data_IF_249460177913
#
_entry.id   IF_249460177913
#
_cell.length_a   1.000
_cell.length_b   1.000
_cell.length_c   1.000
_cell.angle_alpha   90.00
_cell.angle_beta   90.00
_cell.angle_gamma   90.00
#
_symmetry.space_group_name_H-M   'P 1'
#
loop_
_entity.id
_entity.type
_entity.pdbx_description
1 polymer ?
#
# COMPACT_ATOMS: atom_id res chain seq x y z
N UNK A 1 -7.85 -10.95 2.10
CA UNK A 1 -8.14 -10.14 2.51
C UNK A 1 -8.28 -8.96 3.74
N UNK A 2 -8.30 -10.03 5.06
CA UNK A 2 -8.13 -9.73 6.41
C UNK A 2 -6.73 -10.01 7.12
N UNK A 3 -6.02 -10.44 6.36
CA UNK A 3 -4.60 -10.65 6.44
C UNK A 3 -4.29 -9.46 6.39
N UNK A 4 -4.31 -8.91 5.15
CA UNK A 4 -3.68 -7.48 4.75
C UNK A 4 -4.04 -6.40 5.58
N UNK A 5 -5.55 -6.32 5.98
CA UNK A 5 -5.58 -5.68 7.07
C UNK A 5 -5.33 -5.42 8.56
N UNK A 6 -5.31 -6.48 9.02
CA UNK A 6 -4.58 -6.94 10.32
C UNK A 6 -2.81 -6.40 10.39
N UNK A 7 -2.09 -6.79 9.08
CA UNK A 7 -0.69 -6.62 8.95
C UNK A 7 -0.45 -5.13 8.60
N UNK A 8 -1.56 -4.10 8.15
CA UNK A 8 -1.25 -2.89 7.75
C UNK A 8 -1.24 -2.62 9.87
N UNK A 9 -2.31 -2.84 10.57
CA UNK A 9 -2.23 -2.26 11.80
C UNK A 9 -1.29 -2.10 12.39
N UNK A 10 0.04 -2.53 12.80
CA UNK A 10 1.10 -1.73 13.07
C UNK A 10 1.94 -0.72 12.76
N UNK A 11 2.07 -0.44 11.64
CA UNK A 11 2.10 0.29 10.88
C UNK A 11 1.38 1.78 10.94
N UNK A 12 0.02 1.55 10.61
CA UNK A 12 -1.27 2.04 10.79
C UNK A 12 -1.13 2.96 12.47
N UNK A 13 -0.83 1.88 13.25
CA UNK A 13 -0.64 2.46 15.18
C UNK A 13 0.30 3.30 14.90
N UNK A 14 2.02 3.22 14.74
CA UNK A 14 2.85 3.69 14.48
C UNK A 14 2.62 5.07 13.95
N UNK A 15 1.99 5.31 12.95
CA UNK A 15 1.93 6.56 12.01
C UNK A 15 1.22 7.43 12.77
N UNK A 16 -0.37 6.72 13.25
CA UNK A 16 -1.20 7.64 13.86
C UNK A 16 -0.73 8.63 14.90
N UNK A 17 0.28 8.20 15.84
CA UNK A 17 1.06 7.94 17.44
C UNK A 17 1.77 9.05 16.71
N UNK A 18 2.89 8.68 15.97
CA UNK A 18 3.92 9.46 15.78
C UNK A 18 3.92 10.84 14.29
N UNK A 19 2.50 10.58 13.46
CA UNK A 19 2.54 11.74 12.56
C UNK A 19 1.15 11.66 11.90
N UNK A 20 0.74 13.06 11.89
CA UNK A 20 -0.53 13.72 11.88
C UNK A 20 -1.50 13.23 10.37
N UNK A 21 -0.50 13.01 9.45
CA UNK A 21 -1.02 13.04 7.74
C UNK A 21 -1.48 11.78 7.58
N UNK A 22 -1.03 10.67 7.98
CA UNK A 22 -2.19 8.77 7.86
C UNK A 22 -1.65 8.04 8.91
N UNK A 23 -2.73 7.51 9.32
CA UNK A 23 -2.39 6.32 10.63
C UNK A 23 -3.86 5.51 10.18
N UNK A 24 -4.68 5.00 11.00
CA UNK A 24 -5.14 3.72 11.49
C UNK A 24 -6.62 4.01 10.26
N UNK A 25 -7.06 5.11 9.93
CA UNK A 25 -7.90 5.38 8.39
C UNK A 25 -6.98 4.55 7.23
N UNK A 26 -6.39 5.21 6.92
CA UNK A 26 -5.37 5.00 5.40
C UNK A 26 -4.84 4.29 5.44
N UNK A 27 -3.82 3.59 6.25
CA UNK A 27 -2.88 2.55 5.85
C UNK A 27 -3.53 0.98 5.60
N UNK A 28 -4.64 0.83 6.40
CA UNK A 28 -5.52 -0.52 5.87
C UNK A 28 -6.18 -0.58 4.68
N UNK A 29 -6.87 0.80 4.47
CA UNK A 29 -7.71 0.98 2.89
C UNK A 29 -6.56 0.70 2.10
N UNK A 30 -5.72 1.29 2.15
CA UNK A 30 -4.92 1.11 1.11
C UNK A 30 -3.72 -0.28 1.24
N UNK A 31 -3.81 -0.83 2.24
CA UNK A 31 -3.44 -2.20 1.68
C UNK A 31 -4.87 -2.89 1.35
N UNK A 32 -5.74 -3.04 2.09
CA UNK A 32 -7.18 -3.56 1.76
C UNK A 32 -7.64 -3.32 0.24
N UNK A 33 -7.52 -2.22 -0.57
CA UNK A 33 -7.75 -1.77 -2.19
C UNK A 33 -6.91 -2.63 -2.82
N UNK A 34 -5.41 -2.34 -2.48
CA UNK A 34 -4.17 -2.92 -3.53
C UNK A 34 -4.46 -4.93 -3.18
N UNK A 35 -4.71 -5.09 -2.13
CA UNK A 35 -4.99 -6.18 -2.60
C UNK A 35 -6.54 -6.28 -3.38
N UNK A 36 -7.65 -5.79 -3.45
CA UNK A 36 -8.81 -6.32 -3.83
C UNK A 36 -8.49 -6.52 -5.16
N UNK A 37 -7.95 -5.70 -5.61
CA UNK A 37 -7.31 -4.83 -7.24
C UNK A 37 -7.08 -6.04 -7.67
N UNK A 38 -5.78 -6.35 -6.95
CA UNK A 38 -4.97 -7.46 -7.33
C UNK A 38 -5.65 -9.14 -7.65
N UNK A 39 -6.29 -9.17 -6.13
CA UNK A 39 -7.17 -10.55 -6.58
C UNK A 39 -8.26 -10.46 -7.96
N UNK A 40 -8.88 -9.02 -7.88
CA UNK A 40 -10.03 -9.12 -9.06
C UNK A 40 -9.17 -8.80 -10.44
N UNK A 41 -7.89 -8.61 -10.05
CA UNK A 41 -7.06 -9.37 -11.48
C UNK A 41 -6.79 -10.65 -11.71
N UNK A 42 -6.33 -11.43 -10.80
CA UNK A 42 -6.14 -12.68 -10.76
C UNK A 42 -7.22 -13.85 -11.12
N UNK A 43 -8.64 -13.50 -10.19
CA UNK A 43 -9.44 -14.19 -10.45
C UNK A 43 -10.47 -14.25 -11.68
N UNK A 44 -10.28 -12.89 -11.67
CA UNK A 44 -11.19 -12.37 -13.08
C UNK A 44 -10.92 -12.23 -14.53
N UNK A 45 -9.54 -11.68 -14.57
CA UNK A 45 -8.68 -11.65 -15.85
C UNK A 45 -7.94 -12.98 -15.96
N UNK A 46 -8.02 -13.95 -16.96
CA UNK A 46 -7.59 -15.17 -17.00
C UNK A 46 -6.48 -14.99 -17.61
N UNK A 47 -5.53 -13.83 -18.11
CA UNK A 47 -4.33 -13.91 -18.20
C UNK A 47 -2.89 -13.08 -17.52
N UNK A 48 -1.82 -13.66 -17.70
CA UNK A 48 -1.08 -13.26 -17.59
C UNK A 48 -0.18 -11.59 -17.73
N UNK A 49 -1.14 -11.74 -19.23
CA UNK A 49 -0.41 -10.27 -19.36
C UNK A 49 -1.72 -9.10 -19.02
N UNK A 50 -3.13 -9.37 -18.40
CA UNK A 50 -3.94 -8.54 -17.79
C UNK A 50 -3.68 -8.22 -16.55
N UNK A 51 -3.12 -9.44 -15.78
CA UNK A 51 -2.79 -9.36 -13.97
C UNK A 51 -1.29 -8.13 -14.24
N UNK A 52 -0.59 -8.98 -15.16
CA UNK A 52 0.41 -7.47 -14.89
C UNK A 52 0.43 -5.93 -15.36
N UNK A 53 -0.96 -5.79 -16.13
CA UNK A 53 -1.07 -4.25 -16.43
C UNK A 53 -2.12 -3.89 -15.24
N UNK A 54 -2.83 -4.72 -14.59
CA UNK A 54 -3.65 -4.81 -13.62
C UNK A 54 -2.57 -3.74 -11.92
N UNK A 55 -1.22 -4.47 -11.92
CA UNK A 55 -0.20 -5.04 -11.26
C UNK A 55 0.51 -3.65 -11.54
N UNK A 56 0.47 -2.81 -12.89
CA UNK A 56 1.64 -1.81 -13.16
C UNK A 56 0.58 -0.91 -12.80
N UNK A 57 -0.69 -0.60 -13.16
CA UNK A 57 -1.44 -0.08 -12.47
C UNK A 57 -1.66 0.68 -11.20
N UNK A 58 -1.66 -0.51 -10.54
CA UNK A 58 -1.65 -0.42 -8.93
C UNK A 58 -0.38 0.17 -8.59
N UNK A 59 0.88 -0.23 -9.24
CA UNK A 59 1.86 0.55 -8.82
C UNK A 59 2.33 1.70 -8.82
N UNK A 60 1.61 2.58 -10.46
CA UNK A 60 1.77 2.96 -10.82
C UNK A 60 0.72 4.25 -10.10
N UNK A 61 -0.10 3.59 -9.67
CA UNK A 61 -1.30 4.82 -8.58
C UNK A 61 -0.33 5.03 -7.43
N UNK A 62 -0.09 4.02 -6.37
CA UNK A 62 0.75 4.21 -5.39
C UNK A 62 1.64 4.78 -5.71
N UNK A 63 2.41 5.43 -6.34
CA UNK A 63 3.33 6.53 -6.73
C UNK A 63 2.53 7.95 -6.70
N UNK A 64 1.39 8.00 -6.78
CA UNK A 64 0.47 9.45 -7.11
C UNK A 64 0.40 9.21 -5.65
N UNK A 65 -0.35 8.84 -4.74
CA UNK A 65 -0.68 8.81 -2.90
C UNK A 65 0.58 9.42 -2.74
N UNK A 66 1.76 8.70 -3.08
CA UNK A 66 3.18 8.94 -2.38
C UNK A 66 3.22 10.29 -2.52
N UNK A 67 3.85 10.77 -3.70
CA UNK A 67 3.65 11.75 -3.91
C UNK A 67 2.86 12.87 -3.13
N UNK A 68 1.80 12.63 -3.16
CA UNK A 68 0.56 13.76 -2.40
C UNK A 68 0.90 13.86 -1.32
N UNK A 69 1.52 12.68 -0.62
CA UNK A 69 2.09 12.83 1.14
C UNK A 69 3.08 13.86 1.35
N UNK A 70 4.12 13.97 -0.23
CA UNK A 70 5.45 14.78 0.17
C UNK A 70 5.33 16.22 -0.04
N UNK A 71 5.75 16.89 0.95
CA UNK A 71 4.73 18.48 0.97
C UNK A 71 6.34 19.39 1.22
N UNK A 72 6.77 19.89 -0.21
CA UNK A 72 7.86 20.85 0.19
C UNK A 72 7.31 22.50 0.34
N UNK A 73 8.32 22.92 1.47
CA UNK A 73 8.09 24.38 1.94
C UNK A 73 9.47 25.25 2.16
N UNK A 74 9.41 25.66 1.19
CA UNK A 74 11.31 26.31 0.99
C UNK A 74 12.34 25.08 0.75
N UNK A 75 12.80 25.28 1.92
CA UNK A 75 13.97 23.93 1.63
C UNK A 75 13.96 22.70 2.36
N UNK A 76 12.39 23.21 3.01
CA UNK A 76 12.15 21.61 4.27
C UNK A 76 11.05 20.73 3.06
N UNK A 77 11.50 19.22 3.33
CA UNK A 77 10.50 18.43 2.74
C UNK A 77 10.12 17.74 4.49
N UNK A 78 8.72 17.07 3.76
CA UNK A 78 8.33 16.93 5.10
C UNK A 78 7.30 15.06 4.34
N UNK A 79 6.83 14.13 5.21
CA UNK A 79 6.21 13.48 4.47
C UNK A 79 6.86 12.55 3.85
N UNK A 80 7.98 12.17 3.14
CA UNK A 80 8.73 11.51 2.78
C UNK A 80 8.50 9.73 3.35
N UNK A 81 8.31 9.89 4.78
CA UNK A 81 8.67 8.40 5.81
C UNK A 81 6.78 7.91 5.26
N UNK A 82 6.26 8.92 5.33
CA UNK A 82 4.37 8.74 5.15
C UNK A 82 4.35 7.91 4.09
N UNK A 83 5.15 8.95 2.95
CA UNK A 83 5.24 8.42 1.38
C UNK A 83 5.36 7.28 1.38
N UNK A 84 6.88 6.42 1.80
CA UNK A 84 7.26 5.44 2.35
C UNK A 84 6.91 4.30 3.00
N UNK A 85 5.93 4.72 3.51
CA UNK A 85 5.41 3.55 4.47
C UNK A 85 3.86 3.11 3.99
N UNK A 86 3.75 4.03 2.93
CA UNK A 86 1.84 4.34 2.27
C UNK A 86 2.23 3.36 1.27
N UNK A 87 3.41 3.72 -0.03
CA UNK A 87 4.02 2.42 -0.83
C UNK A 87 3.78 1.24 -0.18
N UNK A 88 4.77 1.17 0.56
CA UNK A 88 5.52 -0.29 1.21
C UNK A 88 4.09 -0.99 1.82
N UNK A 89 2.84 -0.51 2.39
CA UNK A 89 1.64 -0.83 2.74
C UNK A 89 0.80 -1.13 1.42
N UNK A 90 1.02 -0.74 -0.13
CA UNK A 90 0.07 -1.30 -1.09
C UNK A 90 0.89 -2.23 -1.44
N UNK A 91 2.61 -2.40 -1.08
CA UNK A 91 2.82 -3.22 -1.83
C UNK A 91 2.60 -4.51 -1.23
N UNK A 92 2.54 -4.80 -0.07
CA UNK A 92 2.25 -5.60 1.32
C UNK A 92 0.78 -6.21 0.80
N UNK A 93 -0.16 -5.42 0.38
CA UNK A 93 -1.67 -5.67 -0.16
C UNK A 93 -1.75 -6.69 -1.21
N UNK A 94 -0.50 -6.16 -2.30
CA UNK A 94 -0.48 -7.10 -3.08
C UNK A 94 0.25 -8.68 -3.22
N UNK A 95 1.29 -8.52 -2.16
CA UNK A 95 1.91 -9.71 -1.79
C UNK A 95 0.84 -10.62 -1.24
N UNK A 96 0.02 -10.11 -0.16
CA UNK A 96 -1.16 -10.92 -0.01
C UNK A 96 -2.30 -11.40 -0.69
N UNK A 97 -2.51 -10.54 -1.65
CA UNK A 97 -3.09 -11.23 -2.98
C UNK A 97 -2.22 -12.42 -3.46
N UNK A 98 -0.96 -12.64 -3.81
CA UNK A 98 -0.56 -14.02 -4.37
C UNK A 98 0.04 -14.80 -3.09
N UNK A 99 -1.01 -14.53 -1.97
CA UNK A 99 -0.41 -15.68 -0.71
C UNK A 99 1.57 -15.73 -0.47
N UNK A 100 2.08 -14.81 -0.76
CA UNK A 100 3.66 -14.06 -0.81
C UNK A 100 3.67 -14.11 0.63
N UNK A 101 3.06 -14.42 1.71
CA UNK A 101 2.88 -13.73 3.53
C UNK A 101 4.48 -13.59 4.02
N UNK A 102 5.32 -14.46 3.77
CA UNK A 102 6.72 -14.05 3.67
C UNK A 102 7.44 -11.97 3.36
N UNK A 103 7.12 -12.17 2.10
CA UNK A 103 6.92 -10.43 1.84
C UNK A 103 5.78 -9.44 2.31
N UNK A 104 5.15 -10.09 2.65
CA UNK A 104 3.88 -9.50 3.34
C UNK A 104 4.13 -8.69 5.33
N UNK A 105 5.01 -10.27 5.96
CA UNK A 105 5.14 -9.66 7.21
C UNK A 105 6.41 -9.07 7.52
N UNK A 106 7.41 -9.21 6.46
CA UNK A 106 8.52 -8.21 6.30
C UNK A 106 8.33 -6.80 5.72
N UNK A 107 7.17 -6.45 5.27
CA UNK A 107 6.33 -4.78 5.27
C UNK A 107 5.79 -4.41 6.19
N UNK A 108 5.41 -4.98 6.97
CA UNK A 108 4.06 -5.05 8.50
C UNK A 108 5.08 -3.88 9.33
#
# INVERSE_FOLDING_TARGET
>A
MSVAYVLALPIAWNREAHARSAGLRTYPMVALATCAMMLIGINVLSSTGAESRVMQAIITGMGFIGGGAILKSGKRITGLATASSLWATGAMGIAVAWQRYEMAVLLS
#
